data_IF_427664325249
#
_entry.id   IF_427664325249
#
_cell.length_a   1.000
_cell.length_b   1.000
_cell.length_c   1.000
_cell.angle_alpha   90.00
_cell.angle_beta   90.00
_cell.angle_gamma   90.00
#
_symmetry.space_group_name_H-M   'P 1'
#
loop_
_entity.id
_entity.type
_entity.pdbx_description
1 polymer ?
#
# COMPACT_ATOMS: atom_id res chain seq x y z
N UNK A 1 -15.63 -11.75 36.80
CA UNK A 1 -16.71 -12.26 36.61
C UNK A 1 -16.63 -11.92 34.45
N UNK A 2 -17.40 -13.26 34.01
CA UNK A 2 -16.58 -13.36 32.63
C UNK A 2 -17.91 -13.21 31.81
N UNK A 3 -17.52 -12.21 30.91
CA UNK A 3 -18.74 -11.79 30.20
C UNK A 3 -18.72 -12.62 28.64
N UNK A 4 -19.81 -13.15 29.03
CA UNK A 4 -19.81 -14.38 27.33
C UNK A 4 -20.09 -12.98 26.75
N UNK A 5 -19.24 -13.00 25.87
CA UNK A 5 -19.46 -12.47 23.99
C UNK A 5 -20.55 -12.90 23.59
N UNK A 6 -21.48 -12.56 23.67
CA UNK A 6 -22.76 -13.45 22.44
C UNK A 6 -21.94 -13.41 21.17
N UNK A 7 -21.68 -14.71 20.35
CA UNK A 7 -21.33 -14.72 19.09
C UNK A 7 -22.45 -14.27 18.35
N UNK A 8 -22.22 -12.62 17.90
CA UNK A 8 -23.28 -12.58 16.36
C UNK A 8 -23.71 -13.77 15.99
N UNK A 9 -24.89 -13.77 15.54
CA UNK A 9 -25.75 -15.12 14.71
C UNK A 9 -25.11 -14.63 12.98
N UNK A 10 -24.36 -16.14 12.78
CA UNK A 10 -23.81 -15.82 11.11
C UNK A 10 -25.04 -15.08 10.38
N UNK A 11 -24.63 -14.59 9.37
CA UNK A 11 -25.99 -13.50 8.43
C UNK A 11 -26.49 -14.56 7.37
N UNK A 12 -27.04 -14.64 6.60
CA UNK A 12 -27.72 -15.40 5.34
C UNK A 12 -26.90 -15.04 4.27
N UNK A 13 -26.58 -13.68 4.84
CA UNK A 13 -25.54 -13.49 3.84
C UNK A 13 -24.43 -13.32 3.57
N UNK A 14 -23.93 -14.41 4.47
CA UNK A 14 -22.26 -14.93 4.54
C UNK A 14 -21.91 -16.11 3.35
N UNK A 15 -20.69 -15.79 3.36
CA UNK A 15 -20.23 -16.84 2.80
C UNK A 15 -19.32 -17.74 3.21
N UNK A 16 -18.77 -19.47 2.69
CA UNK A 16 -17.50 -19.69 2.78
C UNK A 16 -16.95 -19.57 1.44
N UNK A 17 -15.43 -20.23 1.46
CA UNK A 17 -14.36 -20.77 0.39
C UNK A 17 -15.12 -22.44 0.03
N UNK A 18 -14.94 -22.37 -1.33
CA UNK A 18 -15.01 -23.84 -2.31
C UNK A 18 -13.84 -23.97 -2.31
N UNK A 19 -12.93 -23.10 -3.40
CA UNK A 19 -12.25 -23.50 -3.73
C UNK A 19 -11.19 -22.22 -4.06
N UNK A 20 -9.77 -22.54 -4.09
CA UNK A 20 -8.82 -21.06 -4.43
C UNK A 20 -7.62 -21.59 -5.23
N UNK A 21 -7.43 -21.25 -6.78
CA UNK A 21 -6.31 -21.61 -7.69
C UNK A 21 -6.02 -20.04 -7.72
N UNK A 22 -4.16 -20.53 -8.18
CA UNK A 22 -3.54 -19.28 -8.26
C UNK A 22 -2.74 -19.57 -9.45
N UNK A 23 -2.40 -18.58 -10.13
CA UNK A 23 -1.31 -18.48 -11.56
C UNK A 23 -0.47 -17.01 -10.98
N UNK A 24 0.55 -16.89 -12.42
CA UNK A 24 1.07 -15.85 -11.95
C UNK A 24 1.83 -15.58 -13.57
N UNK A 25 1.74 -13.74 -13.64
CA UNK A 25 1.87 -13.18 -15.06
C UNK A 25 3.64 -12.60 -14.67
N UNK A 26 4.75 -12.88 -15.94
CA UNK A 26 5.81 -12.22 -15.46
C UNK A 26 6.17 -11.56 -16.95
N UNK A 27 5.87 -9.97 -16.58
CA UNK A 27 6.39 -8.85 -17.01
C UNK A 27 7.28 -8.06 -16.77
N UNK A 28 8.42 -7.81 -18.27
CA UNK A 28 9.63 -6.82 -18.55
C UNK A 28 9.06 -5.42 -18.30
N UNK A 29 9.72 -4.29 -17.48
CA UNK A 29 9.17 -3.08 -17.51
C UNK A 29 10.36 -2.38 -18.40
N UNK A 30 9.24 -1.48 -19.34
CA UNK A 30 9.65 -0.82 -20.76
C UNK A 30 10.89 -0.26 -20.47
N UNK A 31 11.31 0.23 -19.05
CA UNK A 31 12.26 0.95 -18.59
C UNK A 31 12.62 0.57 -17.12
N UNK A 32 13.65 0.07 -16.84
CA UNK A 32 14.12 0.20 -14.99
C UNK A 32 13.57 1.22 -14.24
N UNK A 33 12.96 0.67 -13.21
CA UNK A 33 12.38 1.55 -12.39
C UNK A 33 13.30 1.33 -11.10
N UNK A 34 13.27 3.05 -10.44
CA UNK A 34 14.47 3.10 -9.13
C UNK A 34 13.64 3.50 -8.37
N UNK A 35 14.29 2.52 -7.14
CA UNK A 35 13.36 3.11 -5.53
C UNK A 35 14.05 2.79 -4.26
N UNK A 36 14.10 3.11 -3.47
CA UNK A 36 14.47 2.50 -2.19
C UNK A 36 15.82 2.16 -1.90
N UNK A 37 16.83 3.00 -3.05
CA UNK A 37 18.23 2.66 -3.62
C UNK A 37 18.55 1.26 -4.44
N UNK A 38 17.23 0.68 -4.98
CA UNK A 38 16.98 -0.35 -5.95
C UNK A 38 16.34 -0.25 -7.18
N UNK A 39 17.25 -0.68 -8.25
CA UNK A 39 16.80 -0.63 -9.64
C UNK A 39 15.94 -2.24 -9.71
N UNK A 40 14.59 -1.94 -10.63
CA UNK A 40 13.96 -3.44 -11.13
C UNK A 40 13.38 -2.95 -12.36
N UNK A 41 13.78 -4.08 -13.18
CA UNK A 41 13.48 -4.35 -14.74
C UNK A 41 12.29 -5.16 -14.75
N UNK A 42 11.33 -5.92 -13.79
CA UNK A 42 10.98 -6.93 -14.10
C UNK A 42 9.71 -6.50 -13.13
N UNK A 43 8.48 -7.78 -12.83
CA UNK A 43 7.30 -7.48 -11.91
C UNK A 43 6.92 -9.11 -12.06
N UNK A 44 6.51 -9.59 -11.33
CA UNK A 44 5.62 -11.30 -10.86
C UNK A 44 4.24 -10.39 -10.74
N UNK A 45 3.09 -11.22 -11.15
CA UNK A 45 1.88 -10.56 -10.65
C UNK A 45 1.52 -11.97 -10.36
N UNK A 46 0.43 -11.66 -8.83
CA UNK A 46 -0.27 -13.65 -8.73
C UNK A 46 -1.54 -12.85 -8.85
N UNK A 47 -1.84 -13.84 -9.81
CA UNK A 47 -3.56 -14.33 -10.00
C UNK A 47 -3.97 -15.12 -8.83
N UNK A 48 -5.25 -14.86 -8.31
CA UNK A 48 -5.85 -16.04 -7.53
C UNK A 48 -7.61 -16.08 -8.08
N UNK A 49 -8.00 -16.95 -8.60
CA UNK A 49 -9.71 -17.11 -8.91
C UNK A 49 -10.17 -17.93 -7.49
N UNK A 50 -11.22 -17.14 -6.64
CA UNK A 50 -11.91 -17.88 -5.90
C UNK A 50 -13.44 -18.46 -6.42
N UNK A 51 -13.56 -19.62 -5.67
CA UNK A 51 -15.61 -20.01 -5.49
C UNK A 51 -15.95 -19.76 -4.13
N UNK A 52 -16.78 -19.16 -3.93
CA UNK A 52 -17.51 -19.18 -2.88
C UNK A 52 -18.89 -19.35 -2.67
N UNK A 53 -19.38 -20.01 -1.61
CA UNK A 53 -21.07 -20.74 -1.12
C UNK A 53 -21.50 -19.67 -0.08
N UNK A 54 -22.26 -18.91 -0.54
CA UNK A 54 -23.49 -18.83 0.63
C UNK A 54 -24.14 -20.17 1.50
N UNK A 55 -24.71 -19.70 2.67
CA UNK A 55 -25.11 -20.55 3.36
C UNK A 55 -26.26 -21.26 2.59
N UNK A 56 -27.35 -20.62 1.81
CA UNK A 56 -28.28 -21.03 1.18
C UNK A 56 -27.76 -21.71 -0.45
N UNK A 57 -26.67 -22.03 -0.39
CA UNK A 57 -26.48 -22.62 -1.96
C UNK A 57 -26.32 -21.74 -3.28
N UNK A 58 -26.54 -20.44 -3.24
CA UNK A 58 -25.55 -19.80 -4.04
C UNK A 58 -24.53 -20.06 -4.33
N UNK A 59 -23.70 -19.31 -5.36
CA UNK A 59 -22.21 -19.76 -5.95
C UNK A 59 -21.82 -18.82 -6.45
N UNK A 60 -20.39 -18.03 -6.59
CA UNK A 60 -19.88 -16.85 -7.70
C UNK A 60 -18.34 -17.46 -7.33
N UNK A 61 -18.12 -16.95 -8.38
CA UNK A 61 -16.16 -16.28 -8.88
C UNK A 61 -16.07 -15.46 -9.01
N UNK A 62 -15.17 -15.50 -7.62
CA UNK A 62 -14.03 -13.85 -7.11
C UNK A 62 -12.48 -14.17 -8.36
N UNK A 63 -12.00 -13.29 -8.37
CA UNK A 63 -10.95 -12.52 -8.89
C UNK A 63 -10.15 -11.35 -8.27
N UNK A 64 -8.99 -11.71 -7.63
CA UNK A 64 -7.55 -11.05 -7.15
C UNK A 64 -6.88 -10.83 -8.11
N UNK A 65 -5.90 -9.78 -8.11
CA UNK A 65 -4.74 -9.92 -9.09
C UNK A 65 -3.62 -8.21 -8.78
N UNK A 66 -2.39 -9.10 -8.10
CA UNK A 66 -1.48 -8.21 -7.27
C UNK A 66 -0.49 -8.46 -7.43
N UNK A 67 0.71 -7.22 -7.80
CA UNK A 67 2.14 -7.84 -8.14
C UNK A 67 2.87 -8.06 -6.76
N UNK A 68 3.36 -9.01 -6.73
CA UNK A 68 4.24 -9.49 -5.63
C UNK A 68 5.17 -8.45 -4.46
N UNK A 69 5.46 -7.33 -5.61
CA UNK A 69 6.49 -6.33 -4.92
C UNK A 69 7.57 -7.23 -4.24
N UNK A 70 8.60 -8.02 -4.04
CA UNK A 70 8.94 -8.32 -3.11
C UNK A 70 10.29 -7.82 -3.04
N UNK A 71 11.07 -7.04 -4.21
CA UNK A 71 12.31 -6.12 -3.13
C UNK A 71 11.66 -4.77 -2.53
N UNK A 72 10.22 -4.29 -2.75
CA UNK A 72 9.61 -3.69 -1.61
C UNK A 72 9.17 -3.40 -0.40
N UNK A 73 8.63 -4.95 -0.47
CA UNK A 73 8.01 -5.47 0.59
C UNK A 73 8.87 -6.90 1.39
N UNK A 74 10.11 -7.62 0.86
CA UNK A 74 11.15 -8.08 1.30
C UNK A 74 12.29 -7.43 0.79
N UNK A 75 12.63 -6.17 1.59
CA UNK A 75 14.12 -5.53 1.33
C UNK A 75 15.57 -5.74 1.56
N UNK A 76 15.72 -7.52 1.20
CA UNK A 76 16.78 -8.18 1.69
C UNK A 76 17.91 -6.94 1.12
N UNK A 77 18.86 -7.30 1.46
CA UNK A 77 20.30 -7.15 1.18
C UNK A 77 21.59 -7.89 1.26
N UNK A 78 20.85 -9.16 1.68
CA UNK A 78 21.50 -10.60 1.45
C UNK A 78 21.10 -11.52 0.71
N UNK A 79 19.98 -11.20 0.45
CA UNK A 79 18.84 -12.38 -0.57
C UNK A 79 18.82 -11.90 -1.72
N UNK A 80 18.85 -12.33 -2.96
CA UNK A 80 18.75 -12.20 -4.42
C UNK A 80 17.35 -11.58 -4.86
N UNK A 81 16.83 -11.28 -5.80
CA UNK A 81 15.66 -11.31 -6.24
C UNK A 81 14.95 -12.24 -6.44
N UNK A 82 15.21 -13.78 -7.35
CA UNK A 82 15.19 -15.25 -7.25
C UNK A 82 14.41 -15.52 -6.12
N UNK A 83 15.44 -15.67 -4.85
CA UNK A 83 15.36 -15.62 -3.60
C UNK A 83 14.11 -15.45 -2.61
N UNK A 84 13.91 -14.24 -2.82
CA UNK A 84 12.66 -13.20 -2.00
C UNK A 84 11.20 -14.21 -2.45
N UNK A 85 11.64 -13.57 -4.31
CA UNK A 85 10.36 -14.23 -5.20
C UNK A 85 9.70 -15.43 -4.70
N UNK A 86 10.49 -16.33 -5.25
CA UNK A 86 10.46 -17.92 -4.70
C UNK A 86 10.34 -17.95 -3.02
N UNK A 87 10.90 -17.29 -2.34
CA UNK A 87 9.78 -17.02 -1.01
C UNK A 87 8.52 -16.75 -1.02
N UNK A 88 8.07 -16.05 -1.25
CA UNK A 88 6.81 -15.49 -1.97
C UNK A 88 5.65 -16.39 -2.75
N UNK A 89 6.59 -17.10 -3.39
CA UNK A 89 5.57 -18.27 -4.50
C UNK A 89 5.34 -19.45 -3.52
N UNK A 90 6.02 -19.33 -2.78
CA UNK A 90 5.97 -20.99 -1.54
C UNK A 90 5.32 -20.57 -0.75
N UNK A 91 4.94 -19.43 -0.26
CA UNK A 91 3.80 -18.47 1.00
C UNK A 91 2.75 -18.39 -0.28
N UNK A 92 2.55 -18.13 -0.95
CA UNK A 92 1.50 -18.23 -1.98
C UNK A 92 0.81 -19.56 -2.08
N UNK A 93 1.61 -20.68 -2.04
CA UNK A 93 1.01 -22.23 -2.36
C UNK A 93 0.74 -22.13 -0.50
N UNK A 94 1.39 -21.98 0.32
CA UNK A 94 0.94 -22.12 1.55
C UNK A 94 -0.79 -21.91 1.82
N UNK A 95 -0.86 -20.05 1.40
CA UNK A 95 -2.10 -19.46 1.30
C UNK A 95 -3.03 -20.39 1.11
N UNK A 96 -2.80 -20.59 -0.25
CA UNK A 96 -3.65 -21.69 -1.08
C UNK A 96 -4.37 -22.68 0.23
N UNK A 97 -3.63 -23.68 0.89
CA UNK A 97 -3.48 -25.04 1.72
C UNK A 97 -4.16 -24.28 2.74
N UNK A 98 -4.11 -22.91 3.53
CA UNK A 98 -4.75 -22.48 4.84
C UNK A 98 -6.02 -22.06 3.85
N UNK A 99 -6.48 -21.59 2.84
CA UNK A 99 -7.78 -21.06 2.67
C UNK A 99 -8.94 -21.82 2.08
N UNK A 100 -8.07 -22.54 1.27
CA UNK A 100 -9.36 -23.75 0.02
C UNK A 100 -10.05 -24.29 1.97
N UNK A 101 -9.47 -25.09 2.68
CA UNK A 101 -9.89 -25.54 3.89
C UNK A 101 -11.06 -25.11 4.51
N UNK A 102 -10.94 -23.54 4.76
CA UNK A 102 -11.40 -22.64 5.32
C UNK A 102 -13.15 -22.83 5.04
N UNK A 103 -13.98 -23.32 5.92
CA UNK A 103 -15.47 -23.41 5.91
C UNK A 103 -16.28 -22.88 6.66
N UNK A 104 -15.76 -21.78 7.26
CA UNK A 104 -16.64 -21.11 8.61
C UNK A 104 -17.15 -19.83 7.74
N UNK A 105 -18.55 -19.82 7.88
CA UNK A 105 -18.99 -18.65 7.34
C UNK A 105 -18.62 -17.39 7.88
N UNK A 106 -18.65 -16.46 6.79
CA UNK A 106 -18.47 -14.72 7.50
C UNK A 106 -18.12 -14.05 6.13
N UNK A 107 -18.34 -12.48 6.77
CA UNK A 107 -18.21 -11.51 5.53
C UNK A 107 -16.42 -11.42 5.66
N UNK A 108 -16.01 -11.32 3.94
CA UNK A 108 -15.13 -11.17 3.87
C UNK A 108 -13.64 -10.75 5.13
N UNK A 109 -14.15 -9.50 5.26
CA UNK A 109 -13.33 -8.88 6.33
C UNK A 109 -13.55 -10.14 7.94
N UNK A 110 -14.21 -10.60 8.05
CA UNK A 110 -14.30 -11.91 8.92
C UNK A 110 -13.37 -12.69 8.58
N UNK A 111 -13.54 -12.94 7.22
CA UNK A 111 -12.43 -14.28 6.71
C UNK A 111 -11.11 -13.64 6.74
N UNK A 112 -10.68 -13.13 6.45
CA UNK A 112 -9.26 -12.22 6.24
C UNK A 112 -8.96 -11.92 7.52
N UNK A 113 -9.69 -11.53 8.43
CA UNK A 113 -9.21 -11.26 10.22
C UNK A 113 -8.63 -13.07 10.31
N UNK A 114 -9.78 -13.37 10.53
CA UNK A 114 -9.24 -15.14 11.23
C UNK A 114 -7.90 -15.82 10.08
N UNK A 115 -7.57 -16.00 8.18
CA UNK A 115 -7.19 -16.09 8.49
C UNK A 115 -5.42 -15.88 8.40
N UNK A 116 -5.13 -14.47 9.00
CA UNK A 116 -4.14 -13.60 8.78
C UNK A 116 -3.41 -14.12 9.79
N UNK A 117 -3.91 -14.91 10.81
CA UNK A 117 -2.68 -14.92 11.67
C UNK A 117 -1.92 -16.28 11.35
N UNK A 118 -2.74 -17.03 10.49
CA UNK A 118 -2.18 -18.60 9.92
C UNK A 118 -1.48 -18.67 8.52
N UNK A 119 -1.57 -17.39 8.04
CA UNK A 119 -0.40 -16.65 7.13
C UNK A 119 0.94 -16.43 7.57
N UNK A 120 0.16 -15.70 8.75
CA UNK A 120 2.04 -15.12 9.49
C UNK A 120 2.74 -16.01 9.66
N UNK A 121 2.15 -17.30 9.92
CA UNK A 121 2.55 -18.30 10.59
C UNK A 121 3.31 -18.94 9.66
N UNK A 122 2.50 -19.15 8.38
CA UNK A 122 3.47 -19.90 6.81
C UNK A 122 4.44 -19.15 6.61
N UNK A 123 4.51 -18.22 6.81
CA UNK A 123 5.64 -17.03 6.43
C UNK A 123 6.86 -17.70 6.91
N UNK A 124 6.77 -17.70 8.57
CA UNK A 124 7.89 -18.50 9.19
C UNK A 124 7.85 -19.86 9.20
N UNK A 125 7.28 -20.56 8.90
CA UNK A 125 6.99 -22.34 8.11
C UNK A 125 8.26 -22.54 7.37
N UNK A 126 7.79 -21.27 6.32
CA UNK A 126 8.25 -20.80 5.04
C UNK A 126 9.59 -20.55 5.16
N UNK A 127 10.02 -19.78 5.75
CA UNK A 127 11.35 -19.22 6.39
C UNK A 127 12.51 -20.13 6.27
N UNK A 128 11.76 -20.84 7.30
CA UNK A 128 12.69 -22.12 8.15
C UNK A 128 12.67 -23.53 7.21
N UNK A 129 11.83 -24.02 6.34
CA UNK A 129 11.88 -24.78 5.30
C UNK A 129 12.75 -24.46 3.92
N UNK A 130 13.01 -22.98 3.74
CA UNK A 130 13.77 -22.70 2.19
C UNK A 130 15.19 -22.53 3.34
N UNK A 131 15.26 -22.27 4.59
CA UNK A 131 16.47 -22.32 5.39
C UNK A 131 16.32 -20.36 4.56
N UNK A 132 15.69 -19.49 4.56
CA UNK A 132 15.98 -18.15 4.42
C UNK A 132 16.99 -17.57 5.10
N UNK A 133 18.11 -16.72 4.37
CA UNK A 133 18.90 -15.77 5.65
C UNK A 133 18.29 -14.86 6.59
N UNK A 134 17.38 -14.37 5.68
CA UNK A 134 16.32 -13.92 6.69
C UNK A 134 15.03 -14.23 6.59
N UNK A 135 13.98 -13.70 7.72
CA UNK A 135 12.32 -14.32 7.93
C UNK A 135 11.96 -13.61 6.52
N UNK A 136 10.90 -14.38 5.67
CA UNK A 136 9.78 -13.02 5.50
C UNK A 136 9.11 -12.03 6.38
N UNK A 137 9.10 -11.14 5.83
CA UNK A 137 8.60 -9.83 6.85
C UNK A 137 7.31 -9.81 6.99
N UNK A 138 6.24 -9.69 7.97
CA UNK A 138 5.24 -9.18 7.77
C UNK A 138 4.52 -8.69 6.60
N UNK A 139 4.92 -7.46 6.17
CA UNK A 139 4.60 -6.70 5.16
C UNK A 139 4.38 -7.43 3.84
N UNK A 140 5.08 -8.51 3.68
CA UNK A 140 5.77 -9.28 2.65
C UNK A 140 4.37 -10.52 2.71
N UNK A 141 4.43 -10.97 3.34
CA UNK A 141 2.94 -11.65 3.87
C UNK A 141 1.80 -10.89 3.84
N UNK A 142 1.36 -10.17 4.08
CA UNK A 142 -0.06 -9.37 3.30
C UNK A 142 0.28 -9.59 2.41
N UNK A 143 1.35 -8.74 1.10
CA UNK A 143 1.18 -8.20 0.01
C UNK A 143 0.78 -9.56 -0.55
N UNK A 144 1.88 -11.38 -0.46
CA UNK A 144 1.67 -12.35 -0.95
C UNK A 144 0.00 -12.83 -0.55
N UNK A 145 -0.66 -12.21 0.42
CA UNK A 145 -2.10 -12.51 0.85
C UNK A 145 -3.14 -11.70 -0.24
N UNK A 146 -2.71 -10.30 0.08
CA UNK A 146 -3.71 -9.54 -0.76
C UNK A 146 -4.34 -10.04 -2.37
N UNK A 147 -4.09 -10.94 -3.15
CA UNK A 147 -4.73 -10.78 -4.02
C UNK A 147 -6.08 -12.05 -3.54
N UNK A 148 -5.66 -13.07 -2.55
CA UNK A 148 -6.59 -13.71 -1.73
C UNK A 148 -8.03 -12.88 -0.88
N UNK A 149 -7.28 -11.79 -0.54
CA UNK A 149 -8.38 -11.15 0.29
C UNK A 149 -9.43 -10.00 -1.11
N UNK A 150 -8.75 -9.97 -2.11
CA UNK A 150 -9.65 -9.20 -3.28
C UNK A 150 -10.39 -10.19 -3.70
N UNK A 151 -9.98 -11.38 -4.17
CA UNK A 151 -10.82 -12.48 -4.44
C UNK A 151 -12.22 -12.98 -4.25
N UNK A 152 -11.99 -12.54 -2.39
CA UNK A 152 -13.00 -13.16 -1.86
C UNK A 152 -14.20 -12.07 -1.70
N UNK A 153 -13.39 -10.33 -1.46
CA UNK A 153 -14.58 -9.50 -1.64
C UNK A 153 -15.02 -9.40 -3.04
N UNK A 154 -14.90 -9.66 -3.99
CA UNK A 154 -14.84 -9.98 -5.40
C UNK A 154 -16.10 -10.69 -5.81
N UNK A 155 -15.89 -11.96 -5.25
CA UNK A 155 -16.24 -12.95 -4.93
C UNK A 155 -18.32 -12.71 -4.27
N UNK A 156 -17.53 -11.90 -3.13
CA UNK A 156 -18.59 -12.03 -2.23
C UNK A 156 -19.73 -11.05 -2.85
N UNK A 157 -19.29 -9.82 -3.17
CA UNK A 157 -19.89 -8.74 -4.14
C UNK A 157 -20.80 -9.44 -5.13
N UNK A 158 -20.03 -10.49 -6.18
CA UNK A 158 -21.02 -11.02 -7.05
C UNK A 158 -21.96 -11.70 -6.95
N UNK A 159 -21.76 -12.81 -5.71
CA UNK A 159 -22.84 -13.94 -5.12
C UNK A 159 -24.46 -12.98 -4.38
N UNK A 160 -23.81 -11.73 -4.44
CA UNK A 160 -25.23 -10.99 -3.87
C UNK A 160 -25.48 -9.96 -5.25
N UNK A 161 -25.02 -9.77 -6.01
CA UNK A 161 -25.30 -8.95 -7.66
C UNK A 161 -24.97 -7.51 -7.22
N UNK A 162 -24.03 -7.26 -6.26
CA UNK A 162 -23.41 -5.60 -6.23
C UNK A 162 -21.96 -5.82 -6.26
N UNK A 163 -21.74 -4.26 -6.31
CA UNK A 163 -20.28 -4.19 -5.81
C UNK A 163 -19.93 -4.62 -4.72
N UNK A 164 -18.60 -5.07 -4.12
CA UNK A 164 -18.28 -5.41 -2.81
C UNK A 164 -18.55 -4.20 -2.06
N UNK A 165 -17.82 -3.06 -2.46
CA UNK A 165 -17.96 -1.35 -1.71
C UNK A 165 -19.55 -1.56 -1.08
N UNK A 166 -20.45 -2.27 -1.66
CA UNK A 166 -21.96 -2.25 -1.14
C UNK A 166 -22.03 -3.17 0.03
N UNK A 167 -20.86 -3.80 0.52
CA UNK A 167 -21.43 -5.11 1.58
C UNK A 167 -20.55 -4.74 2.55
N UNK A 168 -19.93 -3.35 2.61
CA UNK A 168 -19.62 -2.86 3.99
C UNK A 168 -20.51 -2.32 5.35
N UNK A 169 -21.59 -2.46 5.04
CA UNK A 169 -22.66 -1.67 5.93
C UNK A 169 -23.20 -3.14 7.14
N UNK A 170 -23.94 -2.58 7.86
CA UNK A 170 -24.53 -3.46 8.82
C UNK A 170 -25.41 -4.73 8.19
N UNK A 171 -26.18 -4.12 6.70
CA UNK A 171 -27.20 -5.39 6.35
C UNK A 171 -25.44 -6.70 6.08
N UNK A 172 -24.86 -6.26 5.66
CA UNK A 172 -24.02 -7.76 5.17
C UNK A 172 -22.94 -7.93 6.39
N UNK A 173 -22.31 -6.97 7.05
CA UNK A 173 -21.43 -7.28 8.30
C UNK A 173 -21.67 -7.63 9.36
N UNK A 174 -21.59 -8.82 9.99
CA UNK A 174 -22.09 -9.36 11.17
C UNK A 174 -21.25 -8.71 12.28
N UNK A 175 -20.18 -8.39 12.16
CA UNK A 175 -19.79 -7.70 13.47
C UNK A 175 -19.86 -6.23 13.32
N UNK A 176 -19.81 -5.17 14.39
CA UNK A 176 -19.46 -4.37 13.98
C UNK A 176 -17.93 -3.89 14.17
N UNK A 177 -17.43 -2.31 13.39
CA UNK A 177 -15.73 -2.62 14.11
C UNK A 177 -14.91 -2.59 15.19
N UNK A 178 -16.14 -2.59 16.05
CA UNK A 178 -15.84 -2.45 17.66
C UNK A 178 -14.63 -4.03 17.64
N UNK A 179 -14.87 -5.12 17.22
CA UNK A 179 -14.54 -6.34 17.03
C UNK A 179 -13.18 -6.53 16.58
N UNK A 180 -12.54 -5.20 15.67
CA UNK A 180 -11.34 -5.38 15.15
C UNK A 180 -10.85 -4.28 15.40
N UNK A 181 -11.65 -3.07 15.92
CA UNK A 181 -10.52 -1.87 15.85
C UNK A 181 -10.67 -1.12 17.50
N UNK A 182 -11.41 -1.81 18.46
CA UNK A 182 -11.72 -2.08 19.86
C UNK A 182 -12.64 -0.77 20.15
N UNK A 183 -12.92 -0.89 21.80
CA UNK A 183 -14.52 -0.28 21.99
C UNK A 183 -14.75 1.35 21.57
N UNK A 184 -13.81 1.88 20.77
CA UNK A 184 -14.06 3.37 20.50
C UNK A 184 -15.05 3.22 18.71
N UNK A 185 -15.07 1.96 18.29
CA UNK A 185 -15.49 1.93 17.22
C UNK A 185 -17.17 0.76 17.24
N UNK A 186 -17.14 1.13 18.61
CA UNK A 186 -18.90 0.10 18.87
C UNK A 186 -20.31 0.77 18.11
N UNK A 187 -20.85 -0.11 17.11
CA UNK A 187 -21.80 0.48 16.06
C UNK A 187 -21.88 0.98 15.07
N UNK A 188 -20.44 0.69 15.18
CA UNK A 188 -19.78 1.74 13.08
C UNK A 188 -19.82 0.65 12.63
N UNK A 189 -19.83 0.94 11.43
CA UNK A 189 -19.46 0.18 10.02
C UNK A 189 -18.52 0.35 9.52
N UNK A 190 -18.35 -0.38 8.46
CA UNK A 190 -17.26 0.14 7.24
C UNK A 190 -18.02 1.46 6.12
N UNK A 191 -18.93 1.32 6.27
CA UNK A 191 -19.93 2.13 5.39
C UNK A 191 -19.88 3.38 5.93
N UNK A 192 -19.81 3.78 6.92
CA UNK A 192 -19.28 5.15 7.46
C UNK A 192 -17.80 5.83 7.26
N UNK A 193 -16.88 4.62 6.59
CA UNK A 193 -16.08 5.69 5.99
C UNK A 193 -15.30 5.39 5.17
N UNK A 194 -16.07 4.38 4.29
CA UNK A 194 -15.91 3.96 3.10
C UNK A 194 -17.13 4.36 2.10
N UNK A 195 -16.61 4.71 0.82
CA UNK A 195 -17.61 5.18 0.13
C UNK A 195 -18.12 3.95 -0.94
N UNK A 196 -19.32 3.83 -0.94
CA UNK A 196 -19.89 2.60 -1.50
C UNK A 196 -20.01 3.13 -2.87
N UNK A 197 -20.26 4.34 -3.48
CA UNK A 197 -19.83 4.96 -5.17
C UNK A 197 -18.54 5.46 -4.94
N UNK A 198 -17.60 4.54 -6.40
CA UNK A 198 -16.54 5.67 -6.24
C UNK A 198 -16.55 7.20 -7.01
N UNK A 199 -15.49 7.77 -6.55
CA UNK A 199 -15.51 9.01 -6.98
C UNK A 199 -15.79 9.13 -8.78
N UNK A 200 -16.11 10.20 -9.02
CA UNK A 200 -15.74 9.73 -11.02
C UNK A 200 -14.43 10.69 -11.22
N UNK A 201 -13.70 11.43 -10.88
CA UNK A 201 -12.82 11.51 -10.36
C UNK A 201 -11.76 11.66 -9.22
N UNK A 202 -10.26 10.86 -9.62
CA UNK A 202 -9.41 11.04 -8.07
C UNK A 202 -8.13 11.63 -8.83
N UNK A 203 -7.60 11.80 -7.92
CA UNK A 203 -5.60 12.50 -8.32
C UNK A 203 -4.85 11.28 -8.91
N UNK A 204 -4.31 11.21 -9.97
CA UNK A 204 -3.27 9.75 -10.25
C UNK A 204 -1.68 10.64 -9.79
N UNK A 205 -1.01 9.94 -9.00
CA UNK A 205 0.44 10.59 -8.60
C UNK A 205 1.49 9.89 -9.69
N UNK A 206 2.03 10.28 -10.54
CA UNK A 206 3.04 10.34 -11.72
C UNK A 206 4.10 9.70 -11.02
N UNK A 207 4.50 8.80 -10.52
CA UNK A 207 5.44 8.39 -9.94
C UNK A 207 6.76 8.92 -10.54
N UNK A 208 8.15 9.36 -10.26
CA UNK A 208 9.07 10.02 -10.32
C UNK A 208 10.61 9.33 -9.94
N UNK A 209 10.88 7.90 -10.45
CA UNK A 209 11.67 7.39 -9.78
C UNK A 209 12.94 7.64 -9.77
N UNK A 210 13.95 7.33 -8.86
CA UNK A 210 15.26 8.40 -9.06
C UNK A 210 16.21 7.85 -9.54
N UNK A 211 16.12 7.17 -10.81
CA UNK A 211 16.53 7.23 -12.40
C UNK A 211 15.63 7.70 -13.61
N UNK A 212 15.01 7.98 -12.91
CA UNK A 212 13.89 8.65 -14.17
C UNK A 212 14.46 9.79 -14.83
N UNK A 213 14.45 10.17 -16.64
CA UNK A 213 15.00 11.24 -17.13
C UNK A 213 14.09 12.66 -16.34
N UNK A 214 14.66 13.80 -15.74
CA UNK A 214 14.01 14.84 -15.77
C UNK A 214 14.00 15.05 -17.17
N UNK A 215 15.55 15.72 -17.09
CA UNK A 215 15.14 16.07 -18.73
C UNK A 215 16.09 15.82 -19.62
N UNK A 216 16.34 16.18 -21.25
CA UNK A 216 16.92 15.43 -22.19
C UNK A 216 18.09 15.05 -21.62
N UNK A 217 19.14 15.99 -20.80
CA UNK A 217 20.44 15.59 -20.49
C UNK A 217 20.66 14.74 -19.11
N UNK A 218 19.46 13.68 -18.57
CA UNK A 218 19.43 12.66 -18.49
C UNK A 218 19.22 11.29 -18.87
N UNK A 219 19.02 11.67 -20.48
CA UNK A 219 18.57 10.73 -21.29
C UNK A 219 20.00 9.77 -21.87
N UNK A 220 20.52 9.16 -21.33
CA UNK A 220 21.99 8.16 -22.21
C UNK A 220 22.00 7.87 -23.58
N UNK A 221 20.40 7.20 -24.09
CA UNK A 221 19.98 6.71 -25.08
C UNK A 221 18.57 6.71 -24.99
N UNK A 222 17.79 6.87 -26.20
CA UNK A 222 16.19 7.03 -26.34
C UNK A 222 15.93 5.56 -26.75
N UNK A 223 15.06 5.04 -25.81
CA UNK A 223 14.05 3.59 -26.42
C UNK A 223 14.09 3.78 -27.85
N UNK A 224 13.43 5.27 -28.19
CA UNK A 224 12.57 4.85 -29.90
C UNK A 224 11.06 4.22 -30.02
N UNK A 225 10.30 4.24 -29.13
CA UNK A 225 9.30 3.39 -29.36
C UNK A 225 7.89 3.89 -29.29
N UNK A 226 8.38 5.44 -29.29
CA UNK A 226 7.19 6.67 -29.26
C UNK A 226 6.53 7.03 -28.16
N UNK A 227 6.65 6.57 -27.32
CA UNK A 227 6.75 6.72 -26.25
C UNK A 227 7.22 7.85 -25.33
N UNK A 228 6.74 8.75 -24.19
CA UNK A 228 7.54 9.82 -23.66
C UNK A 228 8.92 9.19 -22.83
N UNK A 229 10.17 9.57 -22.66
CA UNK A 229 11.12 9.35 -22.08
C UNK A 229 11.85 10.48 -20.91
N UNK A 230 11.36 11.57 -20.96
CA UNK A 230 11.53 12.27 -19.84
C UNK A 230 10.11 12.96 -18.72
N UNK A 231 10.79 13.55 -17.76
CA UNK A 231 9.27 14.11 -16.74
C UNK A 231 8.47 15.24 -17.83
N UNK A 232 9.13 15.78 -18.76
CA UNK A 232 8.24 16.74 -19.33
C UNK A 232 7.67 16.57 -20.18
N UNK A 233 8.07 15.17 -21.22
CA UNK A 233 7.24 14.51 -22.26
C UNK A 233 6.24 14.47 -21.53
N UNK A 234 5.98 13.48 -20.15
CA UNK A 234 5.23 12.58 -19.38
C UNK A 234 3.99 13.50 -19.30
N UNK A 235 4.13 14.78 -18.52
CA UNK A 235 3.58 15.45 -18.38
C UNK A 235 2.74 16.27 -19.34
N UNK A 236 3.16 16.20 -20.49
CA UNK A 236 2.64 16.75 -21.79
C UNK A 236 1.51 15.48 -22.30
N UNK A 237 1.86 14.54 -22.41
CA UNK A 237 1.13 13.50 -22.90
C UNK A 237 0.05 12.67 -21.91
N UNK A 238 0.49 13.00 -20.64
CA UNK A 238 -0.74 11.97 -19.97
C UNK A 238 -1.67 13.04 -19.00
N UNK A 239 -1.49 14.28 -19.05
CA UNK A 239 -1.79 15.36 -18.21
C UNK A 239 -1.32 15.33 -17.19
N UNK A 240 -0.32 15.30 -16.85
CA UNK A 240 -0.33 15.03 -15.21
C UNK A 240 -0.09 16.44 -14.33
N UNK A 241 -0.78 15.94 -13.25
CA UNK A 241 -0.87 17.11 -12.47
C UNK A 241 -0.20 16.99 -10.58
N UNK A 242 -0.11 15.31 -10.61
CA UNK A 242 0.65 15.06 -9.46
C UNK A 242 1.71 14.32 -9.58
N UNK A 243 2.68 14.80 -8.54
CA UNK A 243 3.83 13.92 -9.09
C UNK A 243 4.20 13.44 -7.34
N UNK A 244 4.49 12.00 -7.57
CA UNK A 244 5.20 11.24 -6.73
C UNK A 244 6.57 11.24 -6.34
N UNK A 245 7.56 12.07 -6.01
CA UNK A 245 9.01 12.16 -5.99
C UNK A 245 9.96 10.99 -5.17
N UNK A 246 10.34 10.22 -5.56
CA UNK A 246 11.47 9.31 -5.14
C UNK A 246 12.86 9.69 -4.56
N UNK A 247 12.64 9.61 -3.58
CA UNK A 247 14.38 10.43 -2.99
C UNK A 247 14.89 9.20 -2.13
N UNK A 248 16.63 9.54 -2.08
CA UNK A 248 17.65 9.10 -1.56
C UNK A 248 17.39 9.01 0.02
N UNK A 249 17.66 9.73 0.51
CA UNK A 249 17.38 9.89 2.17
C UNK A 249 18.71 9.69 2.57
N UNK A 250 19.74 9.76 2.03
CA UNK A 250 21.23 9.47 2.54
C UNK A 250 22.50 10.42 2.19
N UNK A 251 21.48 11.15 1.27
CA UNK A 251 22.28 12.27 0.19
C UNK A 251 21.31 13.65 -0.16
N UNK A 252 21.60 14.51 1.37
CA UNK A 252 20.98 15.53 1.02
C UNK A 252 20.71 16.51 0.02
N UNK A 253 22.20 16.40 -0.61
CA UNK A 253 22.66 17.50 -1.71
C UNK A 253 21.80 17.02 -3.24
N UNK A 254 21.88 15.84 -3.16
CA UNK A 254 21.07 15.06 -4.35
C UNK A 254 19.85 15.45 -4.14
N UNK A 255 19.19 14.79 -3.09
CA UNK A 255 17.74 15.28 -2.58
C UNK A 255 17.23 16.68 -2.90
N UNK A 256 17.78 17.43 -2.29
CA UNK A 256 17.65 18.80 -2.44
C UNK A 256 17.45 18.79 -4.56
N UNK A 257 18.70 18.62 -4.68
CA UNK A 257 18.72 19.29 -6.35
C UNK A 257 18.13 18.92 -6.46
N UNK A 258 17.42 17.40 -6.93
CA UNK A 258 16.31 16.35 -7.22
C UNK A 258 15.46 17.16 -7.50
N UNK A 259 14.49 17.79 -6.14
CA UNK A 259 13.22 18.31 -5.93
C UNK A 259 13.31 19.37 -6.64
N UNK A 260 14.94 20.45 -7.04
CA UNK A 260 14.59 21.74 -7.56
C UNK A 260 14.56 21.52 -8.69
N UNK A 261 15.09 20.36 -9.61
CA UNK A 261 15.39 20.21 -11.01
C UNK A 261 13.67 19.63 -11.36
N UNK A 262 13.53 18.92 -10.91
CA UNK A 262 11.75 18.34 -11.02
C UNK A 262 10.79 19.44 -10.59
N UNK A 263 10.67 20.44 -9.60
CA UNK A 263 10.34 21.73 -9.70
C UNK A 263 9.85 22.63 -10.90
N UNK A 264 11.07 22.85 -11.34
CA UNK A 264 11.34 23.90 -12.56
C UNK A 264 10.95 23.07 -13.61
N UNK A 265 11.34 22.02 -14.12
CA UNK A 265 11.12 21.03 -15.16
C UNK A 265 9.49 20.95 -15.09
N UNK A 266 8.92 20.64 -14.56
CA UNK A 266 7.32 20.61 -14.25
C UNK A 266 6.88 21.70 -14.81
N UNK A 267 7.35 23.11 -13.66
CA UNK A 267 6.53 24.64 -13.67
C UNK A 267 7.19 25.13 -15.02
N UNK A 268 7.34 24.67 -15.62
CA UNK A 268 7.91 24.87 -17.21
C UNK A 268 6.48 24.60 -18.19
N UNK A 269 6.32 22.74 -17.99
CA UNK A 269 5.58 22.56 -18.73
C UNK A 269 3.99 22.63 -18.12
N UNK A 270 3.87 22.61 -16.94
CA UNK A 270 2.28 23.09 -16.38
C UNK A 270 2.25 24.59 -17.32
N UNK A 271 2.93 25.68 -17.43
CA UNK A 271 2.97 26.65 -17.44
C UNK A 271 2.37 26.62 -19.17
N UNK A 272 3.54 25.60 -20.17
CA UNK A 272 3.16 25.52 -21.20
C UNK A 272 1.54 25.09 -21.73
N UNK A 273 0.68 24.40 -21.00
CA UNK A 273 -0.22 23.66 -20.43
C UNK A 273 -1.20 24.57 -20.25
N UNK A 274 -1.05 25.74 -19.44
CA UNK A 274 -2.01 26.41 -18.61
C UNK A 274 -2.36 26.12 -17.64
N UNK A 275 -1.53 24.60 -17.53
CA UNK A 275 -2.14 24.45 -15.75
C UNK A 275 -1.60 24.92 -14.43
N UNK A 276 -2.34 25.54 -13.68
CA UNK A 276 -1.88 26.51 -12.65
C UNK A 276 -1.85 25.47 -11.36
N UNK A 277 -2.60 25.01 -11.26
CA UNK A 277 -2.90 23.71 -9.64
C UNK A 277 -1.72 22.73 -9.95
N UNK A 278 -1.31 21.57 -9.35
CA UNK A 278 -0.71 20.91 -9.43
C UNK A 278 0.53 20.65 -8.13
N UNK A 279 0.66 19.33 -7.69
CA UNK A 279 1.29 18.99 -6.15
C UNK A 279 2.02 17.95 -6.16
N UNK A 280 2.78 17.72 -5.11
CA UNK A 280 3.92 16.74 -4.86
C UNK A 280 3.45 15.77 -3.83
N UNK A 281 3.84 14.41 -3.55
CA UNK A 281 4.39 13.75 -2.51
C UNK A 281 6.07 13.46 -2.93
N UNK A 282 6.37 13.85 -1.25
CA UNK A 282 7.94 12.90 -1.39
C UNK A 282 8.05 11.42 -0.67
N UNK A 283 8.84 10.81 -1.21
CA UNK A 283 8.74 9.28 -0.75
C UNK A 283 10.53 9.17 -0.77
N UNK A 284 10.82 8.96 0.79
CA UNK A 284 12.32 8.69 0.73
C UNK A 284 12.72 7.04 1.01
N UNK A 285 11.36 5.97 0.70
CA UNK A 285 11.37 4.86 1.59
C UNK A 285 12.52 4.69 2.27
N UNK A 286 12.35 5.12 3.68
CA UNK A 286 12.35 4.93 5.02
C UNK A 286 14.26 4.94 4.81
N UNK A 287 14.70 5.44 3.96
CA UNK A 287 16.43 5.73 3.90
C UNK A 287 16.54 7.41 4.89
N UNK A 288 15.87 7.63 5.28
CA UNK A 288 16.41 9.40 6.06
C UNK A 288 16.91 8.59 7.45
N UNK A 289 18.11 9.05 7.64
CA UNK A 289 18.94 8.63 8.95
C UNK A 289 18.39 8.68 10.12
N UNK A 290 17.48 10.15 10.21
CA UNK A 290 16.66 10.61 11.18
C UNK A 290 15.77 12.12 10.92
N UNK A 291 15.10 12.34 11.64
CA UNK A 291 14.06 13.58 11.71
C UNK A 291 14.91 14.71 11.76
N UNK A 292 16.14 15.11 11.91
CA UNK A 292 17.40 16.15 11.22
C UNK A 292 17.38 16.45 9.87
N UNK A 293 17.70 15.08 9.87
CA UNK A 293 18.09 15.56 8.05
C UNK A 293 16.62 15.43 7.17
N UNK A 294 15.44 15.07 7.47
CA UNK A 294 14.32 15.68 7.10
C UNK A 294 14.24 17.22 7.16
N UNK A 295 14.45 17.44 8.30
CA UNK A 295 14.36 19.01 8.54
C UNK A 295 15.16 19.47 8.30
N UNK A 296 16.43 19.22 7.63
CA UNK A 296 17.07 20.14 7.02
C UNK A 296 16.98 19.98 5.78
N UNK A 297 16.91 18.75 4.81
CA UNK A 297 15.83 19.43 4.00
C UNK A 297 14.73 19.93 3.25
N UNK A 298 13.89 20.07 4.23
CA UNK A 298 12.65 21.15 4.04
C UNK A 298 13.15 22.30 4.17
N UNK A 299 13.82 22.66 5.09
CA UNK A 299 14.41 24.41 5.24
C UNK A 299 15.06 24.99 4.27
N UNK A 300 16.15 23.85 3.36
CA UNK A 300 16.16 23.98 2.21
C UNK A 300 15.66 24.08 0.57
N UNK A 301 14.36 23.16 0.67
CA UNK A 301 13.49 23.27 -0.27
C UNK A 301 12.78 24.79 -0.36
N UNK A 302 12.47 24.54 0.83
CA UNK A 302 12.01 26.39 1.66
C UNK A 302 12.53 27.28 0.95
N UNK A 303 13.63 27.39 0.41
CA UNK A 303 14.74 28.42 0.86
C UNK A 303 15.07 28.35 -0.64
N UNK A 304 14.65 27.68 -1.39
CA UNK A 304 15.49 27.48 -3.22
C UNK A 304 14.48 27.12 -4.39
N UNK A 305 13.07 26.64 -3.12
CA UNK A 305 11.73 26.80 -4.34
C UNK A 305 10.63 27.07 -3.52
N UNK A 306 10.69 28.29 -3.03
CA UNK A 306 9.43 28.35 -2.10
C UNK A 306 8.06 28.13 -2.35
N UNK A 307 7.42 28.19 -3.66
CA UNK A 307 6.32 27.41 -4.29
C UNK A 307 6.46 25.95 -4.28
N UNK A 308 7.45 25.74 -4.83
CA UNK A 308 7.50 23.85 -4.66
C UNK A 308 7.39 23.14 -3.09
N UNK A 309 7.94 24.23 -2.60
CA UNK A 309 7.87 23.64 -0.89
C UNK A 309 6.20 23.66 -0.78
N UNK A 310 5.52 24.75 -0.68
CA UNK A 310 4.20 25.03 -0.85
C UNK A 310 3.01 24.09 -1.59
N UNK A 311 4.04 23.30 -2.69
CA UNK A 311 2.97 21.75 -3.70
C UNK A 311 3.46 20.70 -3.05
N UNK A 312 4.35 20.99 -1.97
CA UNK A 312 4.04 19.69 -1.09
C UNK A 312 2.70 19.47 -0.13
N UNK A 313 2.20 18.28 -0.83
CA UNK A 313 0.85 17.77 0.00
C UNK A 313 1.40 16.92 1.66
N UNK A 314 2.60 15.91 0.91
CA UNK A 314 2.72 15.30 2.12
C UNK A 314 4.36 14.37 1.80
N UNK A 315 4.51 14.08 3.13
CA UNK A 315 6.27 13.26 3.02
C UNK A 315 5.44 11.46 3.69
N UNK A 316 5.95 10.94 2.62
CA UNK A 316 5.28 9.12 2.71
C UNK A 316 6.71 8.63 3.57
N UNK A 317 6.68 8.02 4.41
CA UNK A 317 7.59 6.84 5.45
C UNK A 317 9.41 7.10 4.88
N UNK A 318 9.83 9.08 6.01
CA UNK A 318 11.00 9.22 5.70
C UNK A 318 12.26 8.60 6.57
N UNK A 319 11.72 7.66 7.81
CA UNK A 319 12.63 6.80 8.52
C UNK A 319 11.94 5.18 8.38
N UNK A 320 13.42 4.38 9.20
CA UNK A 320 12.76 3.03 9.25
C UNK A 320 11.47 2.89 9.46
N UNK A 321 10.75 1.34 8.67
CA UNK A 321 9.44 0.99 9.12
C UNK A 321 9.65 0.51 10.20
N UNK A 322 10.30 -0.41 10.90
CA UNK A 322 10.62 -0.94 12.16
C UNK A 322 10.11 0.43 13.32
N UNK A 323 9.34 1.46 13.30
CA UNK A 323 8.78 2.04 14.23
C UNK A 323 9.27 1.52 15.57
N UNK A 324 8.49 0.31 16.32
CA UNK A 324 9.57 -0.23 17.33
C UNK A 324 10.86 -0.22 17.85
N UNK A 325 11.49 -0.66 16.93
CA UNK A 325 13.16 -0.88 17.41
C UNK A 325 14.00 1.03 16.55
N UNK A 326 12.93 1.97 16.42
CA UNK A 326 13.45 3.12 16.13
C UNK A 326 12.34 4.40 16.72
N UNK A 327 12.06 4.58 17.38
CA UNK A 327 11.47 4.88 18.82
C UNK A 327 12.00 6.34 19.43
N UNK A 328 13.06 6.24 19.18
CA UNK A 328 13.70 8.04 19.49
C UNK A 328 13.39 8.76 18.00
N UNK A 329 13.34 8.47 16.93
CA UNK A 329 12.96 8.95 15.45
C UNK A 329 11.46 9.42 15.65
N UNK A 330 11.48 10.79 16.22
CA UNK A 330 10.09 11.27 16.23
C UNK A 330 9.57 12.00 15.07
N UNK A 331 8.32 12.06 14.52
CA UNK A 331 7.94 12.81 13.68
C UNK A 331 7.27 14.42 13.49
N UNK A 332 7.04 15.04 15.31
CA UNK A 332 6.46 15.77 15.72
C UNK A 332 6.78 17.06 15.18
N UNK A 333 8.21 17.69 14.56
CA UNK A 333 8.74 18.57 14.15
C UNK A 333 8.08 18.64 12.99
N UNK A 334 8.83 17.96 12.09
CA UNK A 334 8.84 17.53 10.80
C UNK A 334 7.13 17.72 10.19
N UNK A 335 6.37 17.22 11.21
CA UNK A 335 5.24 17.25 10.97
C UNK A 335 3.96 18.59 11.16
N UNK A 336 4.89 19.25 11.84
CA UNK A 336 4.54 20.87 12.30
C UNK A 336 5.01 21.65 10.56
N UNK A 337 5.26 21.24 9.73
CA UNK A 337 5.85 21.63 8.41
C UNK A 337 4.80 21.08 7.26
N UNK A 338 4.78 19.88 7.25
CA UNK A 338 3.89 19.32 5.87
C UNK A 338 3.71 17.64 6.60
N UNK A 339 2.43 17.78 6.21
CA UNK A 339 1.86 15.80 7.03
C UNK A 339 3.10 15.15 6.62
N UNK A 340 2.90 14.09 7.51
CA UNK A 340 3.78 12.68 7.68
C UNK A 340 3.02 11.91 7.50
N UNK A 341 3.42 10.91 6.51
CA UNK A 341 2.65 10.08 6.61
C UNK A 341 2.83 8.45 6.56
N UNK A 342 2.78 7.54 7.49
CA UNK A 342 3.24 6.00 7.28
C UNK A 342 2.59 5.49 6.32
N UNK A 343 3.60 4.72 5.89
CA UNK A 343 3.70 3.26 4.37
C UNK A 343 3.78 2.01 5.06
N UNK A 344 5.12 1.98 4.91
CA UNK A 344 5.67 0.94 5.00
C UNK A 344 5.74 -0.25 6.32
N UNK A 345 5.20 1.19 7.42
CA UNK A 345 5.49 0.60 8.75
C UNK A 345 3.75 0.79 9.14
N UNK A 346 3.04 0.79 8.43
CA UNK A 346 1.56 0.65 8.66
C UNK A 346 1.13 -1.09 8.05
N UNK A 347 1.10 -1.96 9.08
CA UNK A 347 0.91 -3.15 8.71
C UNK A 347 -0.18 -3.55 9.52
N UNK A 348 -0.60 -3.18 10.76
CA UNK A 348 -2.25 -3.68 11.30
C UNK A 348 -2.44 -2.03 12.32
N UNK A 349 -3.43 -1.85 13.30
CA UNK A 349 -3.84 -1.53 14.22
C UNK A 349 -2.70 -0.75 15.20
N UNK A 350 -1.72 -1.76 15.91
CA UNK A 350 -0.99 -1.22 16.52
C UNK A 350 0.20 -0.23 16.22
N UNK A 351 0.75 -0.62 15.48
CA UNK A 351 1.68 0.09 13.97
C UNK A 351 1.00 1.38 13.67
N UNK A 352 -0.33 1.85 13.41
CA UNK A 352 -0.90 2.97 13.09
C UNK A 352 -0.94 3.80 14.43
N UNK A 353 -1.06 3.08 15.73
CA UNK A 353 -1.37 3.42 17.06
C UNK A 353 -0.17 4.33 17.54
N UNK A 354 1.21 3.33 16.99
CA UNK A 354 2.83 3.70 17.10
C UNK A 354 3.02 4.77 16.36
N UNK A 355 2.41 5.14 15.09
CA UNK A 355 2.84 5.90 13.96
C UNK A 355 2.47 7.15 14.71
N UNK A 356 1.24 6.92 15.02
CA UNK A 356 0.66 8.31 15.87
C UNK A 356 1.35 9.11 16.91
N UNK A 357 1.73 7.64 18.09
CA UNK A 357 2.63 8.60 18.90
C UNK A 357 3.81 8.79 18.66
N UNK A 358 4.63 8.33 17.38
CA UNK A 358 5.47 9.12 16.75
C UNK A 358 5.28 10.28 16.05
N UNK A 359 4.21 11.09 16.39
CA UNK A 359 4.06 11.94 15.83
C UNK A 359 3.75 12.05 14.16
N UNK A 360 3.00 10.82 13.13
CA UNK A 360 3.24 10.77 11.88
C UNK A 360 1.62 11.07 11.95
N UNK A 361 1.13 12.22 11.29
CA UNK A 361 -0.29 12.64 10.97
C UNK A 361 -0.74 12.10 9.80
N UNK A 362 -0.35 11.42 9.16
CA UNK A 362 -1.62 10.55 8.13
C UNK A 362 -0.96 8.95 7.59
N UNK A 363 -1.60 8.07 7.17
CA UNK A 363 -1.46 6.86 6.36
C UNK A 363 -1.25 6.57 4.74
N UNK A 364 -0.32 6.10 4.23
CA UNK A 364 -0.49 5.74 2.66
C UNK A 364 -1.53 4.24 2.78
N UNK A 365 -2.82 4.32 2.49
CA UNK A 365 -3.57 2.79 2.57
C UNK A 365 -3.21 2.11 0.49
N UNK A 366 -2.78 1.34 1.16
CA UNK A 366 -2.86 0.39 0.27
C UNK A 366 -3.40 -0.92 -0.11
N UNK A 367 -4.45 -1.50 -1.09
CA UNK A 367 -4.59 -2.23 -1.41
C UNK A 367 -4.37 -4.15 -1.16
N UNK A 368 -2.97 -3.38 -1.87
CA UNK A 368 -1.73 -4.70 -2.19
C UNK A 368 -1.34 -5.08 -0.87
N UNK A 369 -1.79 -4.39 0.37
CA UNK A 369 -1.13 -5.11 1.92
C UNK A 369 -2.32 -5.83 2.10
N UNK A 370 -3.57 -6.16 1.59
CA UNK A 370 -4.83 -6.75 1.74
C UNK A 370 -5.98 -5.60 1.95
N UNK A 371 -6.93 -5.80 1.13
CA UNK A 371 -8.35 -5.09 1.32
C UNK A 371 -8.90 -5.06 2.05
N UNK A 372 -8.99 -5.94 2.95
CA UNK A 372 -9.76 -5.86 4.26
C UNK A 372 -8.94 -5.31 5.41
N UNK A 373 -7.51 -4.82 5.51
CA UNK A 373 -6.75 -4.42 6.71
C UNK A 373 -7.16 -2.97 5.87
N UNK A 374 -7.21 -2.72 4.63
CA UNK A 374 -6.84 -1.54 3.94
C UNK A 374 -8.22 -0.88 4.44
N UNK A 375 -9.30 -1.21 4.21
CA UNK A 375 -10.76 -0.91 4.96
C UNK A 375 -10.78 -0.70 6.38
N UNK A 376 -9.91 -1.28 7.54
CA UNK A 376 -10.15 -1.37 8.77
C UNK A 376 -9.15 0.37 9.19
N UNK A 377 -8.16 0.01 8.43
CA UNK A 377 -6.89 1.68 8.99
C UNK A 377 -7.82 2.82 8.29
N UNK A 378 -8.33 2.95 7.01
CA UNK A 378 -9.06 4.03 6.76
C UNK A 378 -9.78 3.87 7.59
N UNK A 379 -11.26 3.04 8.41
CA UNK A 379 -11.59 4.11 9.41
C UNK A 379 -11.01 4.19 10.46
N UNK A 380 -10.42 3.62 11.25
CA UNK A 380 -9.50 4.09 11.86
C UNK A 380 -8.90 5.07 11.99
N UNK A 381 -7.78 5.73 11.29
CA UNK A 381 -7.35 6.86 10.55
C UNK A 381 -8.36 8.19 10.46
N UNK A 382 -9.74 7.83 9.89
CA UNK A 382 -10.45 8.81 9.74
C UNK A 382 -11.20 9.30 10.90
N UNK A 383 -11.21 8.08 11.75
CA UNK A 383 -11.65 8.69 12.98
C UNK A 383 -10.96 9.36 13.89
N UNK A 384 -9.65 9.22 13.86
CA UNK A 384 -8.28 9.80 14.61
C UNK A 384 -8.01 11.06 14.02
N UNK A 385 -8.39 11.50 13.10
CA UNK A 385 -8.23 12.90 11.96
C UNK A 385 -7.24 12.54 11.30
N UNK A 386 -6.88 11.73 11.22
CA UNK A 386 -5.37 11.86 10.06
C UNK A 386 -5.85 11.70 8.75
N UNK A 387 -3.97 12.09 8.26
CA UNK A 387 -4.12 12.41 6.43
C UNK A 387 -4.28 11.00 5.57
N UNK A 388 -5.19 11.15 5.02
CA UNK A 388 -5.44 9.50 3.47
C UNK A 388 -4.80 10.12 2.49
#
# INVERSE_FOLDING_TARGET
>A
MSGKVSTPATKPTDIHVEEVRLDYEDHLYRAPYKFGGRTVDRVTILNVNCVVSTARGRTAKGFGSMTMGNVWSFPSRVMTYDATLGAMKALAEKIVRITSPYKQLGHPVDINWALEPAYLKAAEEVSRELRLAEPIPKLCTLVTASAFDAAIHDAFGKVHGVSCYHTYGRDFMSHDLSRYLGADFKGHYLDRYVLKEPKPRTWLYHSVGGGDPITEADVVARIGDGLPETLGEWIAHNGITHLKLKLNGGDLRWDVERVVRIDRTAADTMRRRGVKSWHYCLDFNENCPNVNYLMDFLRQIKAKVPDGFERIQYIEQPTARDLKKNRDNVMHEAARQRPIVADESLTDLESLLLAREMGYTGVALKACKGQSQALLMAAAAQRYGMFL
#
